data_IF_322268378204
#
_entry.id   IF_322268378204
#
_cell.length_a   1.000
_cell.length_b   1.000
_cell.length_c   1.000
_cell.angle_alpha   90.00
_cell.angle_beta   90.00
_cell.angle_gamma   90.00
#
_symmetry.space_group_name_H-M   'P 1'
#
loop_
_entity.id
_entity.type
_entity.pdbx_description
1 polymer ?
#
# COMPACT_ATOMS: atom_id res chain seq x y z
N UNK A 1 -7.71 1.15 16.81
CA UNK A 1 -8.12 1.41 15.74
C UNK A 1 -7.62 2.33 14.48
N UNK A 2 -6.99 1.94 13.88
CA UNK A 2 -6.17 3.17 13.49
C UNK A 2 -6.86 3.92 12.21
N UNK A 3 -7.17 5.00 12.75
CA UNK A 3 -8.03 5.78 11.54
C UNK A 3 -8.00 6.31 10.95
N UNK A 4 -7.99 5.93 9.01
CA UNK A 4 -7.54 6.26 8.43
C UNK A 4 -8.56 7.41 7.82
N UNK A 5 -7.95 8.78 7.02
CA UNK A 5 -8.19 9.54 7.10
C UNK A 5 -8.68 10.08 5.28
N UNK A 6 -10.14 9.67 4.97
CA UNK A 6 -10.36 9.48 4.03
C UNK A 6 -10.61 10.63 3.06
N UNK A 7 -10.56 12.29 4.03
CA UNK A 7 -10.62 13.34 3.52
C UNK A 7 -9.17 13.69 2.62
N UNK A 8 -8.40 13.39 2.79
CA UNK A 8 -7.13 13.46 1.71
C UNK A 8 -6.86 12.44 0.65
N UNK A 9 -7.84 11.86 1.18
CA UNK A 9 -7.98 10.50 -0.44
C UNK A 9 -7.84 10.68 -1.80
N UNK A 10 -9.28 12.27 -1.85
CA UNK A 10 -9.06 12.80 -3.43
C UNK A 10 -7.28 13.52 -3.59
N UNK A 11 -6.92 13.99 -2.92
CA UNK A 11 -5.64 14.98 -3.45
C UNK A 11 -4.55 13.55 -3.45
N UNK A 12 -4.63 12.60 -2.53
CA UNK A 12 -3.50 11.90 -3.18
C UNK A 12 -4.40 11.17 -4.12
N UNK A 13 -5.44 10.65 -4.80
CA UNK A 13 -5.80 10.48 -5.97
C UNK A 13 -5.35 11.24 -7.20
N UNK A 14 -5.57 12.98 -6.93
CA UNK A 14 -4.94 13.84 -7.94
C UNK A 14 -3.77 13.50 -8.17
N UNK A 15 -2.78 13.77 -6.64
CA UNK A 15 -1.27 13.26 -7.03
C UNK A 15 -0.87 12.12 -8.26
N UNK A 16 -1.40 11.48 -7.43
CA UNK A 16 -1.05 10.01 -7.92
C UNK A 16 -1.56 10.44 -9.82
N UNK A 17 -2.82 10.55 -10.31
CA UNK A 17 -2.96 11.15 -11.70
C UNK A 17 -1.90 11.50 -12.06
N UNK A 18 -1.74 12.87 -11.45
CA UNK A 18 -0.43 13.93 -11.85
C UNK A 18 0.65 12.83 -12.77
N UNK A 19 1.21 12.52 -11.73
CA UNK A 19 2.31 11.59 -11.56
C UNK A 19 2.65 10.48 -13.12
N UNK A 20 0.82 10.18 -12.67
CA UNK A 20 0.98 8.80 -13.99
C UNK A 20 1.12 9.22 -15.23
N UNK A 21 0.50 10.65 -15.56
CA UNK A 21 0.14 11.33 -16.71
C UNK A 21 1.62 11.52 -17.01
N UNK A 22 2.49 12.05 -16.10
CA UNK A 22 3.70 12.40 -16.53
C UNK A 22 4.54 10.90 -16.79
N UNK A 23 4.59 10.05 -16.32
CA UNK A 23 5.19 8.68 -16.85
C UNK A 23 4.47 8.19 -17.57
N UNK A 24 3.34 8.25 -18.47
CA UNK A 24 2.77 8.12 -19.97
C UNK A 24 3.04 9.19 -20.98
N UNK A 25 2.87 10.79 -20.25
CA UNK A 25 3.01 11.38 -21.18
C UNK A 25 4.54 11.76 -22.28
N UNK A 26 5.69 11.17 -21.95
CA UNK A 26 6.86 10.71 -22.45
C UNK A 26 6.49 10.02 -23.85
N UNK A 27 5.10 9.45 -24.50
CA UNK A 27 4.56 9.21 -25.57
C UNK A 27 3.41 10.10 -26.10
N UNK A 28 3.17 11.63 -25.78
CA UNK A 28 2.58 12.22 -26.72
C UNK A 28 1.00 11.91 -26.50
N UNK A 29 0.79 10.94 -25.89
CA UNK A 29 -0.55 10.83 -26.00
C UNK A 29 -1.56 11.42 -24.80
N UNK A 30 -2.78 12.23 -25.35
CA UNK A 30 -4.03 12.63 -24.42
C UNK A 30 -4.60 11.44 -22.87
N UNK A 31 -3.46 11.33 -21.84
CA UNK A 31 -3.89 10.15 -20.68
C UNK A 31 -5.19 10.29 -20.37
N UNK A 32 -6.27 10.04 -20.67
CA UNK A 32 -7.64 10.06 -20.52
C UNK A 32 -7.62 9.95 -18.80
N UNK A 33 -9.13 10.38 -18.13
CA UNK A 33 -9.42 9.69 -16.51
C UNK A 33 -9.86 8.55 -16.91
N UNK A 34 -10.43 7.93 -18.52
CA UNK A 34 -10.63 6.23 -18.60
C UNK A 34 -9.35 5.56 -18.18
N UNK A 35 -8.52 5.61 -18.73
CA UNK A 35 -6.94 4.62 -18.79
C UNK A 35 -6.57 5.23 -17.00
N UNK A 36 -6.72 6.03 -16.50
CA UNK A 36 -6.37 6.20 -14.98
C UNK A 36 -7.08 5.09 -14.18
N UNK A 37 -8.43 4.92 -14.49
CA UNK A 37 -9.77 4.37 -13.89
C UNK A 37 -9.09 2.96 -14.14
N UNK A 38 -8.87 2.18 -15.43
CA UNK A 38 -8.61 1.12 -15.82
C UNK A 38 -7.54 0.60 -15.27
N UNK A 39 -6.45 1.57 -15.15
CA UNK A 39 -4.88 1.23 -14.23
C UNK A 39 -5.28 0.98 -13.07
N UNK A 40 -6.16 1.58 -11.78
CA UNK A 40 -6.82 1.48 -11.10
C UNK A 40 -7.74 -0.19 -10.78
N UNK A 41 -8.49 -0.37 -11.48
CA UNK A 41 -9.21 -1.31 -11.84
C UNK A 41 -10.50 -1.16 -11.28
N UNK A 42 -11.17 0.34 -11.42
CA UNK A 42 -12.31 0.61 -10.94
C UNK A 42 -12.96 1.37 -12.70
N UNK A 43 -14.35 1.36 -12.45
CA UNK A 43 -14.68 1.98 -13.53
C UNK A 43 -14.55 3.46 -13.64
N UNK A 44 -14.81 4.29 -14.46
CA UNK A 44 -14.66 5.71 -14.74
C UNK A 44 -15.31 7.03 -13.76
N UNK A 45 -16.67 6.08 -13.93
CA UNK A 45 -17.63 6.93 -13.17
C UNK A 45 -17.24 6.87 -11.83
N UNK A 46 -16.35 5.83 -10.88
CA UNK A 46 -16.38 5.49 -9.39
C UNK A 46 -14.97 6.31 -9.44
N UNK A 47 -14.10 6.46 -9.79
CA UNK A 47 -12.95 6.77 -9.82
C UNK A 47 -12.92 8.56 -9.81
N UNK A 48 -13.85 8.51 -10.84
CA UNK A 48 -14.41 10.65 -10.81
C UNK A 48 -15.16 11.19 -9.77
N UNK A 49 -16.04 10.10 -9.07
CA UNK A 49 -16.80 10.56 -7.86
C UNK A 49 -15.85 10.95 -6.60
N UNK A 50 -14.39 9.40 -6.79
CA UNK A 50 -13.59 9.86 -5.84
C UNK A 50 -12.91 11.30 -5.73
N UNK A 51 -12.22 11.33 -7.09
CA UNK A 51 -11.36 12.40 -7.44
C UNK A 51 -12.29 13.68 -7.13
N UNK A 52 -13.69 14.13 -6.69
CA UNK A 52 -14.48 14.82 -6.91
C UNK A 52 -15.08 15.04 -5.51
N UNK A 53 -14.45 14.20 -4.46
CA UNK A 53 -14.87 14.29 -3.24
C UNK A 53 -16.76 13.92 -3.21
N UNK A 54 -17.16 13.38 -4.01
CA UNK A 54 -18.57 13.29 -4.23
C UNK A 54 -18.69 12.10 -3.28
N UNK A 55 -17.65 10.24 -3.33
CA UNK A 55 -17.88 9.64 -2.40
C UNK A 55 -16.35 9.62 -2.31
N UNK A 56 -16.25 8.83 -0.71
CA UNK A 56 -14.81 8.16 -0.38
C UNK A 56 -15.16 6.75 -1.18
N UNK A 57 -13.83 6.22 -1.27
CA UNK A 57 -14.02 4.58 -1.23
C UNK A 57 -13.63 4.02 0.09
N UNK A 58 -14.67 2.95 -0.19
CA UNK A 58 -14.47 1.81 1.29
C UNK A 58 -13.43 1.25 1.77
N UNK A 59 -13.00 0.97 2.69
CA UNK A 59 -11.94 0.87 3.41
C UNK A 59 -10.91 -0.60 2.49
N UNK A 60 -11.84 -1.54 2.39
CA UNK A 60 -11.58 -2.62 1.47
C UNK A 60 -11.13 -1.97 -0.14
N UNK A 61 -11.94 -0.91 -0.17
CA UNK A 61 -11.61 -0.63 -1.60
C UNK A 61 -10.54 -0.19 -1.61
N UNK A 62 -9.87 0.51 -0.59
CA UNK A 62 -8.30 1.45 -0.45
C UNK A 62 -7.47 0.46 -0.28
N UNK A 63 -7.59 -0.47 0.10
CA UNK A 63 -6.52 -1.67 0.58
C UNK A 63 -6.56 -2.35 -0.69
N UNK A 64 -7.01 -2.68 -2.04
CA UNK A 64 -6.84 -2.97 -2.80
C UNK A 64 -6.13 -1.85 -3.79
N UNK A 65 -6.51 -0.62 -3.67
CA UNK A 65 -5.76 0.79 -4.67
C UNK A 65 -3.95 1.09 -4.21
N UNK A 66 -4.11 1.00 -2.53
CA UNK A 66 -3.20 1.35 -1.92
C UNK A 66 -1.60 0.59 -2.85
N UNK A 67 -1.04 -0.52 -3.10
CA UNK A 67 -0.13 -0.59 -4.04
C UNK A 67 0.04 -0.22 -5.00
N UNK A 68 -0.94 0.21 -5.63
CA UNK A 68 -0.24 1.23 -6.88
C UNK A 68 -0.31 2.17 -6.64
N UNK A 69 -1.18 2.99 -5.80
CA UNK A 69 -1.12 4.33 -4.99
C UNK A 69 0.57 4.45 -4.42
N UNK A 70 1.03 3.33 -4.13
CA UNK A 70 2.43 3.39 -3.63
C UNK A 70 3.45 3.08 -4.79
N UNK A 71 2.96 2.81 -5.85
CA UNK A 71 3.74 2.35 -6.81
C UNK A 71 3.90 3.46 -7.76
N UNK A 72 3.44 4.66 -7.81
CA UNK A 72 3.21 6.04 -8.17
C UNK A 72 3.65 6.91 -6.81
N UNK A 73 3.30 6.90 -5.90
CA UNK A 73 3.56 8.27 -4.56
C UNK A 73 4.84 8.05 -3.68
N UNK A 74 5.21 6.57 -3.44
CA UNK A 74 6.01 5.92 -2.93
C UNK A 74 5.14 5.84 -1.41
N UNK A 75 6.19 6.26 -0.34
CA UNK A 75 5.68 6.21 1.11
C UNK A 75 5.02 7.04 1.13
N UNK A 76 5.02 8.34 0.73
CA UNK A 76 4.47 9.89 0.83
C UNK A 76 2.46 9.27 0.81
N UNK A 77 1.93 8.33 0.18
CA UNK A 77 1.09 7.87 0.28
C UNK A 77 0.59 7.58 1.66
N UNK A 78 1.36 7.02 2.72
CA UNK A 78 0.86 6.63 4.22
C UNK A 78 1.07 7.79 5.03
N UNK A 79 1.30 9.06 4.85
CA UNK A 79 1.54 10.37 5.08
C UNK A 79 -0.09 10.83 4.43
N UNK A 80 -0.19 10.82 3.71
CA UNK A 80 -1.61 11.52 3.01
C UNK A 80 -2.67 10.88 3.77
N UNK A 81 -2.59 9.38 3.41
CA UNK A 81 -3.80 8.89 3.76
C UNK A 81 -3.87 8.43 5.80
N UNK A 82 -2.92 9.32 6.15
CA UNK A 82 -2.74 9.17 7.85
C UNK A 82 -2.62 7.72 7.94
N UNK A 83 -1.91 6.68 7.45
CA UNK A 83 -1.85 5.57 7.62
C UNK A 83 -0.44 5.20 7.94
N UNK A 84 -0.34 3.90 9.03
CA UNK A 84 1.50 3.96 9.37
C UNK A 84 1.89 3.46 8.33
N UNK A 85 2.94 3.79 7.99
CA UNK A 85 3.83 3.34 7.35
C UNK A 85 4.27 1.85 7.53
N UNK A 86 4.15 0.86 6.11
CA UNK A 86 4.78 -0.60 6.31
C UNK A 86 6.14 -0.61 7.01
N UNK A 87 6.37 -1.70 7.64
CA UNK A 87 7.74 -1.61 8.40
C UNK A 87 8.44 -2.35 7.20
N UNK A 88 9.98 -1.70 6.94
CA UNK A 88 10.44 -1.34 5.23
C UNK A 88 11.76 -2.79 5.30
N UNK A 89 11.62 -3.93 6.81
CA UNK A 89 11.92 -5.10 6.36
C UNK A 89 10.76 -5.59 5.92
N UNK A 90 9.63 -5.69 6.34
CA UNK A 90 8.18 -6.51 5.67
C UNK A 90 7.81 -6.50 4.53
N UNK A 91 8.11 -5.49 4.24
CA UNK A 91 7.97 -4.52 2.50
C UNK A 91 8.96 -5.63 1.34
N UNK A 92 10.74 -5.64 2.00
CA UNK A 92 11.60 -6.02 1.66
C UNK A 92 11.05 -7.51 1.47
N UNK A 93 10.58 -8.42 2.68
CA UNK A 93 10.21 -9.40 2.41
C UNK A 93 9.02 -10.21 2.07
N UNK A 94 8.61 -9.19 1.84
CA UNK A 94 6.89 -9.51 1.22
C UNK A 94 7.34 -9.26 -0.56
N UNK A 95 8.29 -8.55 -0.51
CA UNK A 95 8.34 -8.42 -2.25
C UNK A 95 9.55 -9.68 -3.10
N UNK A 96 10.21 -10.16 -2.32
CA UNK A 96 10.65 -11.54 -1.86
C UNK A 96 10.27 -12.72 -1.89
N UNK A 97 9.40 -12.39 -1.20
CA UNK A 97 8.31 -13.79 -0.58
C UNK A 97 8.04 -14.79 -1.84
N UNK A 98 7.60 -14.69 -2.99
CA UNK A 98 6.87 -15.44 -3.94
C UNK A 98 8.11 -15.73 -4.66
N UNK A 99 9.48 -15.18 -4.66
CA UNK A 99 10.62 -15.87 -5.32
C UNK A 99 11.57 -17.07 -4.55
N UNK A 100 11.02 -16.74 -3.22
CA UNK A 100 11.39 -17.52 -1.94
C UNK A 100 10.97 -19.26 -2.02
N UNK A 101 11.98 -20.70 -2.40
CA UNK A 101 11.90 -21.64 -2.18
C UNK A 101 10.94 -22.10 -1.01
N UNK A 102 9.77 -23.08 -1.04
CA UNK A 102 8.98 -23.42 0.25
C UNK A 102 10.25 -23.79 1.36
N UNK A 103 11.12 -24.21 0.96
CA UNK A 103 12.08 -24.83 2.30
C UNK A 103 12.45 -23.21 2.97
N UNK A 104 12.81 -22.77 1.80
CA UNK A 104 13.32 -21.32 2.85
C UNK A 104 12.46 -20.23 2.96
N UNK A 105 11.37 -20.71 2.86
CA UNK A 105 9.85 -20.00 3.87
C UNK A 105 9.54 -20.46 5.22
N UNK A 106 9.80 -21.49 5.20
CA UNK A 106 9.84 -22.66 6.19
C UNK A 106 10.94 -22.08 6.80
N UNK A 107 11.92 -21.94 6.39
CA UNK A 107 13.33 -21.42 7.64
C UNK A 107 13.23 -20.06 8.18
N UNK A 108 12.59 -19.69 7.17
CA UNK A 108 12.50 -18.12 7.96
C UNK A 108 10.98 -17.90 9.19
N UNK A 109 9.94 -18.73 8.70
CA UNK A 109 9.39 -18.74 9.84
C UNK A 109 9.24 -19.50 11.46
N UNK A 110 10.39 -20.59 11.36
CA UNK A 110 10.91 -21.29 11.99
C UNK A 110 11.88 -20.39 13.02
N UNK A 111 12.29 -19.68 12.28
CA UNK A 111 13.35 -19.07 12.88
C UNK A 111 12.64 -17.69 13.83
N UNK A 112 11.88 -17.13 12.92
CA UNK A 112 10.62 -16.36 13.76
C UNK A 112 10.21 -16.62 15.16
N UNK A 113 9.63 -17.95 14.55
CA UNK A 113 9.18 -18.63 15.69
C UNK A 113 10.02 -18.48 17.35
N UNK A 114 11.27 -18.87 17.01
CA UNK A 114 12.25 -19.52 17.85
C UNK A 114 12.46 -18.30 18.86
N UNK A 115 12.69 -17.11 17.92
CA UNK A 115 13.52 -15.62 18.18
C UNK A 115 12.42 -15.10 19.01
N UNK A 116 11.02 -15.41 19.18
CA UNK A 116 9.62 -14.90 19.54
C UNK A 116 9.86 -15.67 21.43
N UNK A 117 9.91 -16.85 21.30
CA UNK A 117 9.81 -17.94 22.57
C UNK A 117 11.12 -17.70 23.15
N UNK A 118 12.19 -17.56 22.48
CA UNK A 118 13.29 -17.12 23.44
C UNK A 118 13.43 -15.70 24.74
N UNK A 119 12.56 -15.21 23.16
CA UNK A 119 12.67 -13.40 24.27
C UNK A 119 11.48 -13.44 25.19
N UNK A 120 10.22 -14.48 25.19
CA UNK A 120 9.18 -14.50 26.11
C UNK A 120 10.01 -15.66 27.40
N UNK A 121 10.72 -15.75 27.61
CA UNK A 121 11.69 -16.65 28.31
C UNK A 121 12.38 -15.88 28.70
N UNK A 122 13.22 -15.14 28.63
CA UNK A 122 14.39 -14.39 28.91
C UNK A 122 13.53 -13.40 29.60
N UNK A 123 12.30 -12.57 29.42
CA UNK A 123 11.66 -11.81 30.15
C UNK A 123 10.87 -12.06 31.45
N UNK A 124 10.53 -13.40 31.23
CA UNK A 124 10.13 -14.05 32.48
C UNK A 124 10.96 -14.52 33.52
N UNK A 125 12.07 -14.89 33.05
CA UNK A 125 13.58 -14.84 34.20
C UNK A 125 14.17 -14.07 34.36
N UNK A 126 13.58 -13.09 33.80
CA UNK A 126 14.24 -11.36 34.39
C UNK A 126 13.47 -10.91 35.75
N UNK A 127 11.95 -11.26 35.77
CA UNK A 127 10.99 -10.44 36.12
C UNK A 127 10.37 -11.49 37.68
N UNK A 128 12.22 -12.47 37.95
CA UNK A 128 11.70 -13.12 39.23
C UNK A 128 13.05 -13.18 39.82
#
# INVERSE_FOLDING_TARGET
>A
MIMMNLDHYSQALEKALIIWRGNRTRKRLPVSINEFARFLEFSRPIVSQWLNNDKHPSKGTVDLILPKLEELLGEEIYELLEIPRPDPDLQTLSRLWPRLSEETRHAIREQAEKYVTNKETNHENALR
#
